data_IF_859292028210
#
_entry.id   IF_859292028210
#
_cell.length_a   1.000
_cell.length_b   1.000
_cell.length_c   1.000
_cell.angle_alpha   90.00
_cell.angle_beta   90.00
_cell.angle_gamma   90.00
#
_symmetry.space_group_name_H-M   'P 1'
#
loop_
_entity.id
_entity.type
_entity.pdbx_description
1 polymer ?
#
# COMPACT_ATOMS: atom_id res chain seq x y z
N UNK A 1 -24.98 1.54 26.24
CA UNK A 1 -25.18 0.97 24.95
C UNK A 1 -23.53 1.74 24.57
N UNK A 2 -23.54 0.57 23.53
CA UNK A 2 -22.47 0.77 22.13
C UNK A 2 -22.63 1.93 21.67
N UNK A 3 -21.53 2.86 21.67
CA UNK A 3 -20.92 3.92 20.92
C UNK A 3 -21.39 4.20 19.41
N UNK A 4 -22.17 4.68 18.67
CA UNK A 4 -22.70 4.52 17.53
C UNK A 4 -21.35 5.02 16.19
N UNK A 5 -20.08 5.76 17.38
CA UNK A 5 -19.07 6.41 16.38
C UNK A 5 -17.88 5.49 16.62
N UNK A 6 -17.83 4.27 17.31
CA UNK A 6 -17.31 3.16 17.50
C UNK A 6 -17.15 2.13 16.51
N UNK A 7 -18.19 1.67 15.99
CA UNK A 7 -18.10 1.06 15.01
C UNK A 7 -17.87 1.83 13.36
N UNK A 8 -18.17 3.16 13.52
CA UNK A 8 -17.51 3.84 12.06
C UNK A 8 -16.43 4.41 12.04
N UNK A 9 -15.89 4.43 13.47
CA UNK A 9 -14.45 4.55 13.80
C UNK A 9 -13.79 3.08 13.22
N UNK A 10 -14.07 1.56 13.30
CA UNK A 10 -13.70 0.93 12.95
C UNK A 10 -13.60 0.17 11.65
N UNK A 11 -14.74 0.64 11.16
CA UNK A 11 -15.34 0.47 9.73
C UNK A 11 -14.29 1.56 8.68
N UNK A 12 -14.32 2.80 9.31
CA UNK A 12 -13.35 3.64 8.20
C UNK A 12 -11.83 2.78 8.90
N UNK A 13 -11.29 2.66 9.13
CA UNK A 13 -10.10 1.97 10.25
C UNK A 13 -9.67 0.92 9.24
N UNK A 14 -10.76 -0.06 9.02
CA UNK A 14 -10.23 -1.01 8.13
C UNK A 14 -10.32 -0.90 6.28
N UNK A 15 -11.54 -0.06 6.13
CA UNK A 15 -11.42 0.60 5.00
C UNK A 15 -10.24 0.82 4.13
N UNK A 16 -9.62 1.75 5.09
CA UNK A 16 -8.14 2.32 5.30
C UNK A 16 -6.96 1.31 5.15
N UNK A 17 -6.90 0.62 6.01
CA UNK A 17 -6.36 -0.98 5.67
C UNK A 17 -6.17 -1.32 4.59
N UNK A 18 -7.55 -2.15 3.69
CA UNK A 18 -7.58 -2.70 2.15
C UNK A 18 -7.08 -1.47 1.56
N UNK A 19 -7.35 -0.37 1.56
CA UNK A 19 -6.82 0.82 0.08
C UNK A 19 -5.55 0.65 0.30
N UNK A 20 -4.64 1.02 1.83
CA UNK A 20 -3.17 0.45 1.57
C UNK A 20 -2.41 -0.90 1.23
N UNK A 21 -3.52 -1.67 1.63
CA UNK A 21 -2.67 -3.11 1.37
C UNK A 21 -2.76 -3.11 -0.05
N UNK A 22 -4.36 -2.67 -1.16
CA UNK A 22 -4.17 -2.74 -2.53
C UNK A 22 -2.93 -2.20 -3.03
N UNK A 23 -2.94 -0.56 -2.33
CA UNK A 23 -1.82 0.08 -3.41
C UNK A 23 -0.66 -0.79 -3.09
N UNK A 24 0.02 -1.21 -1.68
CA UNK A 24 0.87 -2.17 -1.38
C UNK A 24 1.17 -3.65 -2.78
N UNK A 25 0.22 -4.00 -2.91
CA UNK A 25 0.01 -5.33 -4.15
C UNK A 25 0.34 -5.47 -5.01
N UNK A 26 -0.44 -3.65 -5.87
CA UNK A 26 -0.04 -3.44 -6.82
C UNK A 26 0.87 -2.90 -7.31
N UNK A 27 2.33 -2.10 -6.38
CA UNK A 27 3.36 -2.39 -6.32
C UNK A 27 4.43 -3.19 -6.30
N UNK A 28 3.69 -4.00 -5.70
CA UNK A 28 4.95 -5.62 -5.74
C UNK A 28 4.29 -6.17 -7.04
N UNK A 29 3.32 -5.83 -7.82
CA UNK A 29 2.96 -6.26 -9.20
C UNK A 29 3.64 -6.28 -9.94
N UNK A 30 3.84 -4.57 -10.25
CA UNK A 30 4.85 -3.49 -11.26
C UNK A 30 5.97 -4.05 -10.55
N UNK A 31 6.64 -4.17 -9.73
CA UNK A 31 8.22 -4.32 -9.47
C UNK A 31 8.82 -5.79 -9.85
N UNK A 32 7.44 -6.86 -9.87
CA UNK A 32 7.66 -7.89 -10.33
C UNK A 32 7.62 -8.12 -11.90
N UNK A 33 7.01 -7.13 -12.46
CA UNK A 33 6.83 -7.63 -13.98
C UNK A 33 8.20 -6.02 -14.49
N UNK A 34 8.93 -6.33 -13.56
CA UNK A 34 10.43 -4.80 -13.93
C UNK A 34 10.22 -3.93 -13.79
N UNK A 35 9.01 -3.01 -13.40
CA UNK A 35 8.68 -1.74 -13.83
C UNK A 35 9.85 -1.27 -12.81
N UNK A 36 10.22 0.01 -13.21
CA UNK A 36 11.52 0.86 -12.41
C UNK A 36 10.25 1.37 -10.91
N UNK A 37 11.74 1.39 -9.91
CA UNK A 37 11.19 2.16 -8.82
C UNK A 37 10.40 3.74 -8.45
N UNK A 38 11.37 4.26 -9.84
CA UNK A 38 10.59 5.68 -10.17
C UNK A 38 9.12 5.72 -10.36
N UNK A 39 8.77 4.91 -11.53
CA UNK A 39 7.83 4.61 -11.96
C UNK A 39 6.81 4.20 -11.31
N UNK A 40 6.97 2.87 -10.61
CA UNK A 40 6.14 2.66 -9.64
C UNK A 40 5.41 3.39 -8.45
N UNK A 41 6.44 4.34 -8.01
CA UNK A 41 6.26 5.53 -7.22
C UNK A 41 5.47 6.35 -7.30
N UNK A 42 5.75 6.86 -8.76
CA UNK A 42 4.07 7.72 -9.44
C UNK A 42 3.21 7.42 -9.62
N UNK A 43 3.04 6.13 -10.01
CA UNK A 43 2.03 5.51 -10.11
C UNK A 43 0.98 4.46 -8.94
N UNK A 44 1.69 4.18 -8.03
CA UNK A 44 0.96 4.03 -6.70
C UNK A 44 0.51 5.59 -5.72
N UNK A 45 1.46 6.68 -5.94
CA UNK A 45 1.93 7.28 -5.00
C UNK A 45 2.36 7.44 -3.66
N UNK A 46 2.86 5.99 -3.58
CA UNK A 46 4.01 5.40 -2.56
C UNK A 46 5.09 5.95 -2.59
N UNK A 47 6.09 6.68 -1.92
CA UNK A 47 6.85 7.30 -1.38
C UNK A 47 8.27 5.98 -2.37
N UNK A 48 9.23 6.68 -2.98
CA UNK A 48 10.30 6.04 -3.75
C UNK A 48 11.19 5.05 -2.69
N UNK A 49 11.36 5.95 -1.74
CA UNK A 49 12.29 5.19 -1.00
C UNK A 49 11.51 3.67 -0.21
N UNK A 50 10.54 4.09 0.11
CA UNK A 50 9.72 2.61 0.65
C UNK A 50 9.22 1.74 -0.55
N UNK A 51 9.12 2.09 -1.81
CA UNK A 51 9.04 1.29 -2.95
C UNK A 51 10.77 0.55 -3.20
N UNK A 52 11.54 1.28 -3.12
CA UNK A 52 12.92 0.59 -2.50
C UNK A 52 13.48 -0.38 -1.92
N UNK A 53 12.76 -0.07 -0.39
CA UNK A 53 12.93 -1.07 0.56
C UNK A 53 12.08 -2.58 0.48
N UNK A 54 11.12 -2.07 0.05
CA UNK A 54 9.46 -3.37 -0.61
C UNK A 54 10.44 -4.12 -1.38
N UNK A 55 11.28 -3.55 -2.52
CA UNK A 55 12.08 -4.24 -3.49
C UNK A 55 13.20 -4.95 -3.15
N UNK A 56 13.74 -4.50 -1.90
CA UNK A 56 14.74 -5.20 -1.54
C UNK A 56 14.72 -6.28 -0.64
N UNK A 57 13.63 -6.31 -0.05
CA UNK A 57 13.43 -6.66 0.55
C UNK A 57 12.39 -8.47 0.54
N UNK A 58 11.76 -8.27 -0.86
CA UNK A 58 11.17 -9.15 -1.72
C UNK A 58 11.84 -9.84 -2.83
N UNK A 59 12.81 -9.33 -3.42
CA UNK A 59 13.64 -9.32 -4.72
C UNK A 59 14.77 -9.81 -4.56
N UNK A 60 15.51 -9.46 -3.86
CA UNK A 60 16.71 -9.48 -3.10
C UNK A 60 17.21 -10.91 -2.88
#
# INVERSE_FOLDING_TARGET
MKNPFEKQLKEHDEKVWEEILDGIFYALRLLKEGTSVEDVSKTTSIPIKTIQKLKEALFS
#
